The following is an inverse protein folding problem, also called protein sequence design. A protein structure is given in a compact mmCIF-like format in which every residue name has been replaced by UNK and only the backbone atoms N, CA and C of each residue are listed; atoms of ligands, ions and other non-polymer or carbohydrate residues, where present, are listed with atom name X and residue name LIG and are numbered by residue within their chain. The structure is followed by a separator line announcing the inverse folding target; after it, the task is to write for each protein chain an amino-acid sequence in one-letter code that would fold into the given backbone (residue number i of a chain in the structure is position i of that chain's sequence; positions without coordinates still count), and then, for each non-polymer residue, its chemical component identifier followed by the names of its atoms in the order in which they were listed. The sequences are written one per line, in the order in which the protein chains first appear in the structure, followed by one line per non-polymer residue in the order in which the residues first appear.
data_IF_565764823856
#
_entry.id   IF_565764823856
#
_cell.length_a   1.000
_cell.length_b   1.000
_cell.length_c   1.000
_cell.angle_alpha   90.00
_cell.angle_beta   90.00
_cell.angle_gamma   90.00
#
_symmetry.space_group_name_H-M   'P 1'
#
loop_
_entity.id
_entity.type
_entity.pdbx_description
1 polymer ?
#
# COMPACT_ATOMS: atom_id res chain seq x y z
N UNK A 1 -0.78 -27.51 5.02
CA UNK A 1 -0.87 -26.14 3.67
C UNK A 1 -1.88 -25.60 4.02
N UNK A 2 -2.16 -24.26 4.71
CA UNK A 2 -3.44 -23.76 4.94
C UNK A 2 -2.91 -22.28 4.53
N UNK A 3 -4.10 -21.77 3.52
CA UNK A 3 -4.56 -20.59 3.47
C UNK A 3 -3.34 -20.11 2.18
N UNK A 4 -3.36 -20.94 1.26
CA UNK A 4 -3.39 -20.67 -0.44
C UNK A 4 -4.23 -19.14 -0.79
N UNK A 5 -3.92 -17.84 -0.79
CA UNK A 5 -4.90 -16.67 -1.37
C UNK A 5 -5.15 -17.23 -2.73
N UNK A 6 -6.28 -17.14 -2.69
CA UNK A 6 -6.98 -16.80 -4.36
C UNK A 6 -6.90 -15.76 -4.56
N UNK A 7 -6.18 -15.22 -5.65
CA UNK A 7 -6.12 -13.83 -6.29
C UNK A 7 -6.66 -14.10 -7.84
N UNK A 8 -7.55 -15.02 -7.99
CA UNK A 8 -8.77 -14.47 -8.95
C UNK A 8 -9.20 -13.77 -9.12
N UNK A 9 -9.62 -12.67 -8.62
CA UNK A 9 -10.53 -11.65 -8.62
C UNK A 9 -9.81 -9.98 -7.83
N UNK A 10 -8.72 -10.61 -8.39
CA UNK A 10 -7.77 -8.83 -8.18
C UNK A 10 -8.33 -7.60 -8.84
N UNK A 11 -8.77 -6.96 -8.82
CA UNK A 11 -9.13 -5.74 -9.30
C UNK A 11 -7.42 -4.85 -9.64
N UNK A 12 -7.09 -4.86 -8.51
CA UNK A 12 -5.64 -3.42 -8.26
C UNK A 12 -4.91 -3.89 -7.30
N UNK A 13 -3.41 -3.90 -7.06
CA UNK A 13 -2.58 -4.09 -6.12
C UNK A 13 -1.60 -2.99 -5.75
N UNK A 14 -0.86 -2.27 -4.55
CA UNK A 14 0.33 -1.78 -4.62
C UNK A 14 1.21 -3.16 -3.34
N UNK A 15 2.34 -2.81 -4.01
CA UNK A 15 3.12 -3.66 -3.43
C UNK A 15 4.26 -2.12 -2.86
N UNK A 16 4.84 -2.38 -1.18
CA UNK A 16 5.65 -1.46 -1.01
C UNK A 16 6.59 -2.56 -0.41
N UNK A 17 8.00 -1.92 -1.25
CA UNK A 17 9.29 -2.64 -0.86
C UNK A 17 9.85 -2.13 0.01
N UNK A 18 9.98 -2.35 1.70
CA UNK A 18 10.74 -2.26 2.47
C UNK A 18 11.36 -3.27 3.32
N UNK A 19 11.83 -3.11 4.43
CA UNK A 19 12.11 -4.20 5.59
C UNK A 19 11.20 -4.97 5.30
N UNK A 20 10.13 -4.93 5.36
CA UNK A 20 8.81 -4.99 5.02
C UNK A 20 7.75 -4.99 4.29
N UNK A 21 7.84 -6.23 3.52
CA UNK A 21 7.30 -5.98 2.44
C UNK A 21 5.84 -6.37 2.65
N UNK A 22 4.96 -4.81 2.19
CA UNK A 22 3.40 -5.10 2.50
C UNK A 22 2.72 -4.72 1.22
N UNK A 23 1.60 -5.75 1.07
CA UNK A 23 0.61 -6.04 -0.38
C UNK A 23 -0.46 -5.57 -0.08
N UNK A 24 -1.19 -4.32 -0.62
CA UNK A 24 -2.38 -4.38 -0.57
C UNK A 24 -3.07 -4.72 -1.54
N UNK A 25 -3.94 -5.34 -1.47
CA UNK A 25 -5.20 -5.69 -2.71
C UNK A 25 -6.21 -5.34 -2.92
N UNK A 26 -6.82 -4.79 -3.72
CA UNK A 26 -8.31 -4.53 -4.18
C UNK A 26 -9.43 -5.41 -4.66
N UNK A 27 -10.00 -6.22 -4.30
CA UNK A 27 -10.84 -6.98 -4.70
C UNK A 27 -12.18 -6.09 -4.44
N UNK A 28 -13.48 -7.32 -5.30
CA UNK A 28 -15.16 -6.74 -5.32
C UNK A 28 -15.53 -6.55 -3.51
N UNK A 29 -14.62 -7.57 -2.91
CA UNK A 29 -14.99 -7.54 -1.21
C UNK A 29 -14.50 -6.33 -0.76
N UNK A 30 -13.55 -5.36 -1.26
CA UNK A 30 -12.97 -4.54 -0.57
C UNK A 30 -11.15 -4.75 -0.63
N UNK A 31 -10.34 -4.09 0.30
CA UNK A 31 -8.98 -4.07 0.35
C UNK A 31 -8.49 -5.03 1.35
N UNK A 32 -7.93 -5.93 1.00
CA UNK A 32 -6.75 -6.64 1.90
C UNK A 32 -5.53 -5.86 1.80
N UNK A 33 -4.90 -6.81 3.34
CA UNK A 33 -3.23 -6.29 2.97
C UNK A 33 -2.86 -7.33 3.87
N UNK A 34 -2.04 -7.72 3.32
CA UNK A 34 -1.14 -9.26 3.47
C UNK A 34 0.30 -8.91 3.63
N UNK A 35 1.03 -9.37 4.54
CA UNK A 35 2.34 -9.69 4.76
C UNK A 35 3.18 -10.12 5.22
N UNK A 36 4.66 -10.96 5.10
CA UNK A 36 4.82 -11.92 5.54
C UNK A 36 4.91 -12.82 4.27
N UNK A 37 5.22 -14.28 4.52
CA UNK A 37 5.13 -15.58 3.57
C UNK A 37 3.85 -15.26 2.56
N UNK A 38 2.40 -14.89 3.17
CA UNK A 38 1.89 -14.67 2.00
C UNK A 38 2.04 -13.44 0.78
N UNK A 39 2.76 -12.29 1.22
CA UNK A 39 3.36 -11.56 0.65
C UNK A 39 4.31 -11.83 -0.44
N UNK A 40 5.22 -12.44 0.00
CA UNK A 40 5.97 -13.14 -0.91
C UNK A 40 5.85 -13.84 -1.83
N UNK A 41 4.74 -14.56 -1.70
CA UNK A 41 4.08 -15.18 -2.86
C UNK A 41 3.53 -14.62 -3.50
N UNK A 42 2.60 -13.53 -3.21
CA UNK A 42 2.30 -13.04 -4.34
C UNK A 42 3.63 -11.71 -5.30
N UNK A 43 4.58 -11.42 -4.64
CA UNK A 43 5.65 -10.34 -5.45
C UNK A 43 5.96 -11.56 -6.50
N UNK A 44 6.43 -12.41 -5.92
CA UNK A 44 7.15 -13.44 -6.74
C UNK A 44 6.05 -13.95 -8.15
N UNK A 45 5.24 -14.17 -7.91
CA UNK A 45 4.00 -14.30 -8.85
C UNK A 45 3.88 -13.07 -9.66
N UNK A 46 3.47 -12.00 -9.53
CA UNK A 46 2.78 -10.71 -10.06
C UNK A 46 4.02 -9.74 -10.44
N UNK A 47 5.03 -9.58 -9.66
CA UNK A 47 6.18 -8.60 -9.82
C UNK A 47 6.89 -8.85 -10.77
N UNK A 48 7.18 -9.57 -11.11
CA UNK A 48 8.21 -10.35 -12.29
C UNK A 48 7.79 -9.98 -13.78
N UNK A 49 6.10 -10.24 -13.69
CA UNK A 49 5.39 -10.39 -15.14
C UNK A 49 5.13 -8.47 -15.66
N UNK A 50 5.38 -7.61 -14.24
CA UNK A 50 5.62 -6.42 -14.70
C UNK A 50 6.51 -5.95 -15.12
N UNK A 51 7.44 -6.31 -14.62
CA UNK A 51 9.00 -5.67 -14.97
C UNK A 51 9.55 -6.25 -16.53
N UNK A 52 9.12 -7.35 -16.89
CA UNK A 52 9.21 -8.15 -18.42
C UNK A 52 8.55 -6.83 -19.06
N UNK A 53 7.05 -6.08 -19.17
CA UNK A 53 6.41 -5.62 -20.15
C UNK A 53 6.64 -4.67 -20.78
N UNK A 54 7.44 -3.72 -19.39
CA UNK A 54 7.98 -1.84 -19.88
C UNK A 54 8.90 -1.37 -18.99
N UNK A 55 9.71 -0.55 -19.20
CA UNK A 55 10.29 0.30 -18.50
C UNK A 55 9.83 0.72 -17.60
N UNK A 56 9.85 0.78 -16.49
CA UNK A 56 9.11 1.62 -14.99
C UNK A 56 9.89 2.67 -14.90
N UNK A 57 9.40 3.76 -14.35
CA UNK A 57 9.90 4.76 -14.23
C UNK A 57 9.06 5.45 -13.09
N UNK A 58 10.09 6.11 -12.07
CA UNK A 58 9.57 6.70 -10.67
C UNK A 58 8.21 8.16 -11.41
N UNK A 59 6.90 7.83 -11.43
CA UNK A 59 6.02 9.07 -11.40
C UNK A 59 6.53 10.31 -10.59
N UNK A 60 7.49 10.42 -9.67
CA UNK A 60 7.36 11.72 -8.79
C UNK A 60 8.93 12.40 -9.60
N UNK A 61 9.74 11.34 -9.67
CA UNK A 61 11.34 12.16 -10.41
C UNK A 61 11.52 11.51 -11.64
N UNK A 62 11.24 10.68 -12.00
CA UNK A 62 11.16 10.65 -13.01
C UNK A 62 12.59 9.32 -13.74
N UNK A 63 13.63 8.87 -12.90
CA UNK A 63 14.54 7.59 -12.45
C UNK A 63 14.05 6.30 -13.05
N UNK A 64 14.22 5.83 -14.12
CA UNK A 64 14.03 3.97 -14.39
C UNK A 64 14.32 3.67 -13.06
N UNK A 65 13.37 2.50 -12.83
CA UNK A 65 13.14 1.81 -11.70
C UNK A 65 13.59 0.50 -11.77
N UNK A 66 14.52 -0.38 -10.87
CA UNK A 66 14.89 -1.69 -11.32
C UNK A 66 14.64 -2.23 -9.65
N UNK A 67 15.17 -3.30 -9.58
CA UNK A 67 15.10 -3.81 -8.19
C UNK A 67 15.54 -3.69 -6.91
N UNK A 68 16.48 -2.47 -7.06
CA UNK A 68 17.58 -2.09 -6.20
C UNK A 68 17.27 -0.93 -5.43
N UNK A 69 16.21 -0.23 -6.53
CA UNK A 69 15.69 1.22 -6.17
C UNK A 69 14.20 1.61 -6.18
N UNK A 70 13.53 0.26 -6.44
CA UNK A 70 12.01 0.58 -6.67
C UNK A 70 11.59 0.47 -5.20
N UNK A 71 10.27 1.44 -3.80
CA UNK A 71 9.98 1.60 -3.12
C UNK A 71 8.58 1.00 -3.09
N UNK A 72 7.74 1.37 -4.11
CA UNK A 72 6.48 1.16 -4.88
C UNK A 72 5.88 0.66 -6.00
N UNK A 73 5.42 -0.26 -5.95
CA UNK A 73 4.83 -0.38 -7.45
C UNK A 73 3.43 -0.77 -7.29
N UNK A 74 2.92 -0.62 -8.13
CA UNK A 74 1.30 -0.35 -7.83
C UNK A 74 0.45 -0.45 -9.33
N UNK A 75 -0.09 -1.48 -9.56
CA UNK A 75 -0.93 -1.57 -10.90
C UNK A 75 -2.71 -1.50 -10.53
N UNK A 76 -3.12 -0.23 -10.83
CA UNK A 76 -4.27 0.53 -10.83
C UNK A 76 -5.28 -0.28 -11.45
N UNK A 77 -6.59 -0.46 -11.31
CA UNK A 77 -7.49 -0.82 -12.33
C UNK A 77 -7.61 -1.05 -13.62
N UNK A 78 -7.49 -1.74 -14.73
CA UNK A 78 -7.45 -1.54 -16.19
C UNK A 78 -6.02 -2.21 -16.69
N UNK A 79 -5.51 -2.26 -15.24
CA UNK A 79 -3.83 -2.54 -15.65
C UNK A 79 -2.41 -1.37 -16.11
N UNK A 80 -2.76 -0.19 -15.36
CA UNK A 80 -2.08 1.18 -15.79
C UNK A 80 -1.00 1.06 -14.40
N UNK A 81 0.18 1.10 -14.63
CA UNK A 81 1.22 0.64 -13.70
C UNK A 81 1.76 2.04 -13.30
N UNK A 82 1.85 2.55 -11.92
CA UNK A 82 2.39 3.19 -11.22
C UNK A 82 3.72 3.04 -10.34
N UNK A 83 4.65 3.72 -10.02
CA UNK A 83 6.18 3.39 -9.49
C UNK A 83 6.44 4.32 -8.69
N UNK A 84 6.64 4.13 -7.42
CA UNK A 84 7.87 5.44 -6.94
C UNK A 84 9.26 5.07 -6.52
N UNK A 85 10.38 5.58 -6.53
CA UNK A 85 11.52 5.05 -5.82
C UNK A 85 11.75 5.13 -4.47
N UNK A 86 12.34 4.24 -3.47
CA UNK A 86 12.44 4.60 -2.46
C UNK A 86 12.39 6.17 -1.81
N UNK A 87 13.87 6.75 -2.13
CA UNK A 87 13.77 8.06 -2.00
C UNK A 87 12.16 8.96 -2.10
N UNK A 88 11.48 8.65 -2.86
CA UNK A 88 10.41 8.93 -3.61
C UNK A 88 9.14 9.07 -2.44
N UNK A 89 9.61 8.15 -1.80
CA UNK A 89 8.13 7.29 -1.45
C UNK A 89 8.78 7.30 0.30
N UNK A 90 9.72 7.46 0.85
CA UNK A 90 9.89 8.02 1.87
C UNK A 90 10.08 9.24 2.54
N UNK A 91 10.03 10.28 1.78
CA UNK A 91 9.66 11.84 1.28
C UNK A 91 8.03 11.56 1.37
N UNK A 92 7.58 11.09 0.60
CA UNK A 92 5.91 10.97 1.10
C UNK A 92 5.49 10.53 2.63
N UNK A 93 6.02 9.10 3.02
CA UNK A 93 5.69 8.88 3.89
C UNK A 93 5.72 9.81 4.92
N UNK A 94 7.06 10.34 5.32
CA UNK A 94 7.72 11.02 5.83
C UNK A 94 6.45 12.65 6.30
N UNK A 95 6.24 13.00 4.84
CA UNK A 95 5.25 14.41 5.22
C UNK A 95 4.06 14.00 5.65
N UNK A 96 3.00 12.61 5.14
CA UNK A 96 2.20 11.94 5.85
C UNK A 96 2.01 12.30 7.07
N UNK A 97 2.95 11.44 7.64
CA UNK A 97 3.29 11.75 9.12
C UNK A 97 3.30 12.88 9.77
N UNK A 98 3.98 13.81 8.86
CA UNK A 98 4.34 15.14 9.79
C UNK A 98 2.74 15.67 9.73
N UNK A 99 1.66 15.37 8.48
CA UNK A 99 0.33 16.09 8.34
C UNK A 99 -0.52 15.95 9.52
N UNK A 100 -0.74 14.00 9.67
CA UNK A 100 -0.89 13.74 10.84
C UNK A 100 -1.02 14.10 11.73
N UNK A 101 0.49 14.63 12.51
CA UNK A 101 1.10 15.14 13.72
C UNK A 101 0.03 16.57 14.08
N UNK A 102 -0.08 17.29 12.62
CA UNK A 102 -0.32 18.66 12.54
C UNK A 102 -2.01 18.68 13.05
N UNK A 103 -2.81 17.52 12.64
CA UNK A 103 -4.05 17.34 12.92
C UNK A 103 -4.49 17.30 14.38
N UNK A 104 -5.17 17.82 14.96
CA UNK A 104 -5.96 17.28 16.09
C UNK A 104 -6.55 15.74 15.76
N UNK A 105 -5.90 14.87 16.42
CA UNK A 105 -6.51 13.26 16.24
C UNK A 105 -8.03 13.66 16.92
N UNK A 106 -8.90 13.94 16.13
CA UNK A 106 -10.60 14.12 16.45
C UNK A 106 -10.93 12.59 16.89
N UNK A 107 -10.50 12.47 18.00
CA UNK A 107 -11.12 11.49 18.95
C UNK A 107 -12.14 11.37 18.86
N UNK A 108 -12.82 10.31 18.59
CA UNK A 108 -13.62 9.89 18.59
C UNK A 108 -14.28 9.68 19.91
N UNK A 109 -13.75 10.77 21.10
CA UNK A 109 -14.32 10.02 22.60
C UNK A 109 -15.57 10.32 22.68
N UNK A 110 -16.80 9.45 22.82
CA UNK A 110 -18.10 9.97 22.83
C UNK A 110 -18.23 11.01 24.11
N UNK A 111 -18.72 12.43 23.83
CA UNK A 111 -18.78 12.82 24.86
C UNK A 111 -19.90 12.11 25.85
N UNK A 112 -20.03 11.60 27.05
CA UNK A 112 -20.89 10.74 27.59
C UNK A 112 -21.08 11.93 28.60
N UNK A 113 -22.54 12.37 27.88
CA UNK A 113 -23.27 13.44 28.37
C UNK A 113 -23.36 12.55 30.17
N UNK A 114 -22.72 13.10 30.90
CA UNK A 114 -23.50 12.50 32.21
C UNK A 114 -24.65 13.61 32.50
N UNK A 115 -25.87 12.85 32.26
CA UNK A 115 -27.24 13.43 32.79
C UNK A 115 -27.37 13.32 34.13
N UNK A 116 -26.74 14.43 34.53
CA UNK A 116 -27.28 14.89 36.19
C UNK A 116 -28.53 14.72 36.55
N UNK A 117 -29.02 13.61 36.96
CA UNK A 117 -30.35 13.10 37.60
C UNK A 117 -30.07 14.17 38.96
N UNK A 118 -29.86 15.02 39.55
CA UNK A 118 -30.45 15.34 40.81
C UNK A 118 -31.78 15.63 41.03
N UNK A 119 -32.74 14.76 41.72
CA UNK A 119 -33.88 15.33 42.43
C UNK A 119 -34.14 14.15 43.29
#
# INVERSE_FOLDING_TARGET
MRNKVDFTDVIAWSVVFSDYIVVAIETHKGIKIIYGDDSLDFILKYVPEIFAKESIYCKSCGILLNPSNIGQLTVLPGGHVEAKCISCLEREIIRTIRLMKKRPILSAIPVSRDLGVQT
#
